data_IF_218130130455
#
_entry.id   IF_218130130455
#
_cell.length_a   1.000
_cell.length_b   1.000
_cell.length_c   1.000
_cell.angle_alpha   90.00
_cell.angle_beta   90.00
_cell.angle_gamma   90.00
#
_symmetry.space_group_name_H-M   'P 1'
#
loop_
_entity.id
_entity.type
_entity.pdbx_description
1 polymer ?
#
# COMPACT_ATOMS: atom_id res chain seq x y z
N UNK A 1 4.58 -24.65 9.69
CA UNK A 1 5.13 -23.75 10.43
C UNK A 1 6.14 -23.57 9.62
N UNK A 2 5.95 -22.50 8.68
CA UNK A 2 6.84 -21.99 7.41
C UNK A 2 8.06 -20.83 8.06
N UNK A 3 8.92 -21.06 7.29
CA UNK A 3 10.52 -20.29 7.79
C UNK A 3 9.99 -19.32 6.71
N UNK A 4 9.57 -18.07 7.50
CA UNK A 4 10.43 -16.31 7.17
C UNK A 4 9.82 -15.71 8.48
N UNK A 5 11.06 -15.66 9.51
CA UNK A 5 11.81 -15.22 9.95
C UNK A 5 12.98 -15.05 10.11
N UNK A 6 13.59 -15.07 9.32
CA UNK A 6 15.33 -15.10 9.32
C UNK A 6 15.51 -13.71 8.67
N UNK A 7 16.02 -13.16 9.51
CA UNK A 7 16.65 -11.56 9.20
C UNK A 7 17.17 -10.88 7.89
N UNK A 8 17.04 -11.17 6.58
CA UNK A 8 17.24 -11.07 5.48
C UNK A 8 16.06 -10.01 4.52
N UNK A 9 15.33 -9.89 4.89
CA UNK A 9 14.42 -9.51 4.15
C UNK A 9 14.05 -8.18 5.25
N UNK A 10 14.51 -6.97 5.29
CA UNK A 10 14.55 -6.06 6.35
C UNK A 10 13.10 -5.02 6.06
N UNK A 11 12.64 -4.36 7.25
CA UNK A 11 11.48 -4.00 6.91
C UNK A 11 11.72 -2.81 5.40
N UNK A 12 12.67 -2.27 5.63
CA UNK A 12 13.43 -1.25 4.85
C UNK A 12 13.04 -1.88 3.59
N UNK A 13 14.27 -3.11 2.99
CA UNK A 13 13.91 -3.51 1.91
C UNK A 13 12.31 -4.21 1.23
N UNK A 14 11.62 -4.11 1.83
CA UNK A 14 10.03 -4.91 2.05
C UNK A 14 9.51 -3.01 1.29
N UNK A 15 10.06 -2.13 2.04
CA UNK A 15 9.06 -1.12 1.95
C UNK A 15 9.57 -0.16 0.30
N UNK A 16 10.89 -0.29 -0.01
CA UNK A 16 11.65 -0.16 -1.14
C UNK A 16 10.90 -0.92 -2.55
N UNK A 17 10.66 -2.24 -1.81
CA UNK A 17 10.08 -3.08 -3.08
C UNK A 17 9.01 -2.41 -3.52
N UNK A 18 8.20 -2.39 -2.25
CA UNK A 18 6.81 -1.57 -2.58
C UNK A 18 6.34 -0.54 -2.97
N UNK A 19 7.59 0.68 -2.72
CA UNK A 19 7.48 1.82 -3.42
C UNK A 19 7.49 1.60 -5.09
N UNK A 20 8.00 0.74 -5.72
CA UNK A 20 8.19 0.35 -6.97
C UNK A 20 6.27 0.34 -7.87
N UNK A 21 5.88 0.22 -6.76
CA UNK A 21 4.58 -0.47 -7.72
C UNK A 21 3.60 0.71 -7.46
N UNK A 22 4.01 2.35 -7.27
CA UNK A 22 3.55 3.69 -7.04
C UNK A 22 2.89 3.91 -8.32
N UNK A 23 3.13 3.15 -9.66
CA UNK A 23 2.71 3.50 -11.20
C UNK A 23 1.55 2.45 -11.54
N UNK A 24 1.62 1.54 -10.50
CA UNK A 24 0.64 0.27 -10.77
C UNK A 24 -1.07 0.57 -11.05
N UNK A 25 -1.78 0.12 -11.68
CA UNK A 25 -3.51 0.44 -11.56
C UNK A 25 -3.83 -0.88 -11.34
N UNK A 26 -3.47 -2.12 -11.06
CA UNK A 26 -4.37 -3.17 -10.66
C UNK A 26 -4.57 -3.43 -9.41
N UNK A 27 -5.94 -3.37 -9.01
CA UNK A 27 -6.62 -3.59 -7.79
C UNK A 27 -5.79 -4.73 -7.06
N UNK A 28 -5.34 -5.74 -7.38
CA UNK A 28 -5.26 -6.72 -6.63
C UNK A 28 -3.52 -6.80 -6.46
N UNK A 29 -2.53 -6.35 -6.86
CA UNK A 29 -1.65 -5.68 -7.06
C UNK A 29 -1.87 -4.13 -6.01
N UNK A 30 -2.88 -3.61 -5.79
CA UNK A 30 -2.74 -2.47 -4.71
C UNK A 30 -3.24 -2.86 -3.52
N UNK A 31 -4.32 -3.59 -3.31
CA UNK A 31 -4.61 -4.71 -2.41
C UNK A 31 -3.32 -5.18 -1.90
N UNK A 32 -2.80 -6.03 -1.96
CA UNK A 32 -1.71 -6.66 -1.58
C UNK A 32 -0.48 -6.19 -0.65
N UNK A 33 0.05 -4.61 -1.91
CA UNK A 33 0.41 -3.61 -1.27
C UNK A 33 0.32 -3.10 0.00
N UNK A 34 -1.20 -2.70 0.35
CA UNK A 34 -1.75 -2.16 1.49
C UNK A 34 -1.92 -2.92 2.65
N UNK A 35 -1.99 -4.47 2.03
CA UNK A 35 -2.06 -5.71 3.13
C UNK A 35 -0.33 -5.62 3.76
N UNK A 36 0.16 -5.28 2.82
CA UNK A 36 1.52 -5.84 3.26
C UNK A 36 1.87 -4.34 4.47
N UNK A 37 1.36 -2.94 3.87
CA UNK A 37 2.20 -2.12 4.66
C UNK A 37 1.30 -2.16 5.53
N UNK A 38 -0.06 -2.94 6.43
CA UNK A 38 -0.75 -2.80 7.25
C UNK A 38 0.02 -3.82 8.36
N UNK A 39 0.12 -4.91 7.99
CA UNK A 39 1.36 -5.95 8.56
C UNK A 39 2.08 -5.20 8.95
N UNK A 40 3.38 -4.29 8.24
CA UNK A 40 4.32 -3.66 9.00
C UNK A 40 3.83 -2.80 10.11
N UNK A 41 3.15 -1.89 9.77
CA UNK A 41 1.89 -1.07 11.37
C UNK A 41 1.24 -1.88 12.25
N UNK A 42 1.23 -3.08 12.32
CA UNK A 42 0.38 -3.68 12.80
C UNK A 42 1.71 -3.95 14.24
N UNK A 43 2.74 -4.30 13.91
CA UNK A 43 3.96 -4.69 14.06
C UNK A 43 4.89 -3.12 15.01
N UNK A 44 4.61 -2.32 13.92
CA UNK A 44 5.39 -1.00 15.01
C UNK A 44 4.20 -0.17 15.10
N UNK A 45 3.33 -0.72 15.56
CA UNK A 45 2.17 0.53 15.62
C UNK A 45 2.25 1.09 17.24
N UNK A 46 3.39 0.77 18.38
CA UNK A 46 3.16 1.44 19.53
C UNK A 46 4.38 2.74 19.48
N UNK A 47 5.19 2.42 18.44
CA UNK A 47 6.26 3.79 18.37
C UNK A 47 5.35 4.70 16.98
N UNK A 48 5.89 5.83 18.18
CA UNK A 48 4.53 6.66 17.22
C UNK A 48 5.71 8.06 16.23
N UNK A 49 7.04 7.83 16.13
CA UNK A 49 7.67 8.01 15.48
C UNK A 49 7.49 6.96 14.19
N UNK A 50 7.98 5.85 13.83
CA UNK A 50 7.85 4.23 13.08
C UNK A 50 5.98 4.65 12.57
N UNK A 51 5.49 4.91 13.19
CA UNK A 51 3.63 5.05 12.67
C UNK A 51 3.57 6.55 11.82
N UNK A 52 4.27 7.37 12.32
CA UNK A 52 4.06 8.81 11.52
C UNK A 52 4.65 8.56 10.36
N UNK A 53 6.08 7.83 10.21
CA UNK A 53 6.90 7.53 9.19
C UNK A 53 5.90 6.66 7.93
N UNK A 54 5.47 5.79 8.37
CA UNK A 54 4.97 4.06 7.83
C UNK A 54 3.22 5.40 7.06
N UNK A 55 2.96 6.22 7.86
CA UNK A 55 1.65 7.13 6.90
C UNK A 55 2.02 7.64 6.39
N UNK A 56 3.12 8.91 6.66
CA UNK A 56 3.90 9.60 5.42
C UNK A 56 3.96 8.59 4.29
N UNK A 57 4.98 7.83 4.51
CA UNK A 57 5.26 7.30 3.12
C UNK A 57 4.03 6.46 2.34
N UNK A 58 2.98 5.58 3.02
CA UNK A 58 1.78 5.90 2.46
C UNK A 58 0.91 6.29 1.81
N UNK A 59 0.69 7.60 2.47
CA UNK A 59 0.24 8.79 1.57
C UNK A 59 0.96 8.95 0.33
N UNK A 60 2.41 9.34 0.53
CA UNK A 60 3.13 9.42 -0.74
C UNK A 60 3.08 7.93 -1.52
N UNK A 61 2.82 6.88 -1.44
CA UNK A 61 2.69 6.14 -2.38
C UNK A 61 1.62 5.69 -2.90
N UNK A 62 0.18 6.14 -2.41
CA UNK A 62 -1.01 6.28 -2.99
C UNK A 62 -1.41 7.32 -3.88
N UNK A 63 -0.27 8.39 -3.77
CA UNK A 63 -0.94 10.19 -4.26
C UNK A 63 -0.84 9.70 -5.92
N UNK A 64 -0.27 9.29 -6.62
CA UNK A 64 -0.42 8.88 -7.84
C UNK A 64 -1.62 8.14 -8.38
N UNK A 65 -2.08 6.87 -7.92
CA UNK A 65 -3.31 6.21 -7.87
C UNK A 65 -4.35 7.09 -7.52
N UNK A 66 -4.45 7.88 -6.66
CA UNK A 66 -5.49 8.69 -5.95
C UNK A 66 -6.14 9.22 -7.36
N UNK A 67 -4.71 9.86 -7.77
CA UNK A 67 -5.00 11.38 -8.66
C UNK A 67 -5.62 10.28 -10.12
N UNK A 68 -4.93 9.58 -10.19
CA UNK A 68 -5.87 9.03 -11.21
C UNK A 68 -7.04 8.24 -11.23
N UNK A 69 -7.53 7.53 -10.21
CA UNK A 69 -8.55 7.04 -9.84
C UNK A 69 -9.79 8.07 -9.52
N UNK A 70 -9.30 9.58 -9.04
CA UNK A 70 -10.28 10.47 -8.78
C UNK A 70 -11.40 9.79 -7.81
N UNK A 71 -12.15 10.59 -7.18
CA UNK A 71 -13.11 10.62 -6.60
C UNK A 71 -14.35 10.55 -7.10
N UNK A 72 -14.53 10.50 -8.28
CA UNK A 72 -16.02 10.49 -8.94
C UNK A 72 -15.90 9.02 -9.47
N UNK A 73 -17.65 8.63 -9.38
CA UNK A 73 -17.92 7.33 -10.30
C UNK A 73 -18.54 7.94 -11.54
N UNK A 74 -18.22 7.61 -12.84
CA UNK A 74 -18.57 8.13 -13.79
C UNK A 74 -18.72 6.54 -14.61
N UNK A 75 -19.87 7.03 -15.48
CA UNK A 75 -20.79 5.91 -15.66
C UNK A 75 -19.80 5.12 -16.57
N UNK A 76 -20.14 3.81 -16.58
CA UNK A 76 -19.24 2.71 -17.58
C UNK A 76 -17.92 2.34 -17.20
N UNK A 77 -18.09 3.07 -15.98
CA UNK A 77 -16.46 2.74 -15.04
C UNK A 77 -16.23 1.23 -14.69
N UNK A 78 -14.99 0.80 -14.62
CA UNK A 78 -14.67 -0.69 -14.51
C UNK A 78 -14.90 -1.44 -13.14
N UNK A 79 -15.58 -2.50 -12.92
CA UNK A 79 -15.84 -3.17 -11.45
C UNK A 79 -14.62 -2.59 -11.00
N UNK A 80 -13.04 -2.90 -11.54
CA UNK A 80 -12.27 -3.35 -10.70
C UNK A 80 -11.69 -1.75 -10.03
N UNK A 81 -11.74 -0.69 -11.17
CA UNK A 81 -11.72 0.43 -10.93
C UNK A 81 -12.05 1.11 -9.79
N UNK A 82 -13.74 0.79 -9.63
CA UNK A 82 -14.32 1.29 -7.91
C UNK A 82 -13.90 0.81 -7.28
N UNK A 83 -13.36 -0.75 -7.24
CA UNK A 83 -12.82 -1.43 -6.34
C UNK A 83 -11.89 -0.75 -5.72
N UNK A 84 -10.55 -0.06 -6.52
CA UNK A 84 -9.14 0.52 -6.13
C UNK A 84 -9.39 1.84 -5.78
N UNK A 85 -10.60 2.61 -5.95
CA UNK A 85 -11.03 3.77 -5.35
C UNK A 85 -11.24 3.49 -3.88
N UNK A 86 -12.29 1.93 -3.41
CA UNK A 86 -12.46 2.41 -2.21
C UNK A 86 -11.50 1.71 -1.26
N UNK A 87 -10.46 0.88 -1.86
CA UNK A 87 -9.32 0.41 -0.98
C UNK A 87 -8.26 1.63 -1.06
N UNK A 88 -8.11 2.69 -1.75
CA UNK A 88 -7.19 3.75 -1.57
C UNK A 88 -7.73 4.39 -0.36
#
# INVERSE_FOLDING_TARGET
GDLAFSGNGTTAALLSFIQGFSKEDNYLVWSQVLDSIASVKSVFGEDEVIKKGLEAFTLKLIDEAVSKVGWDYPEGESYLTGLLRKRL
#
